data_IF_442346801263
#
_entry.id   IF_442346801263
#
_cell.length_a   1.000
_cell.length_b   1.000
_cell.length_c   1.000
_cell.angle_alpha   90.00
_cell.angle_beta   90.00
_cell.angle_gamma   90.00
#
_symmetry.space_group_name_H-M   'P 1'
#
loop_
_entity.id
_entity.type
_entity.pdbx_description
1 polymer ?
#
# COMPACT_ATOMS: atom_id res chain seq x y z
N UNK A 1 4.31 -8.38 6.51
CA UNK A 1 4.34 -7.07 7.64
C UNK A 1 3.10 -6.74 8.21
N UNK A 2 2.27 -6.37 8.26
CA UNK A 2 0.74 -5.96 8.60
C UNK A 2 -0.04 -7.01 9.69
N UNK A 3 -0.36 -7.57 8.92
CA UNK A 3 -0.59 -8.90 9.51
C UNK A 3 0.60 -9.49 10.81
N UNK A 4 1.46 -10.26 10.53
CA UNK A 4 3.11 -10.25 11.75
C UNK A 4 2.86 -9.71 12.77
N UNK A 5 2.54 -8.05 12.56
CA UNK A 5 2.66 -7.08 14.05
C UNK A 5 1.07 -7.34 14.98
N UNK A 6 -0.47 -7.92 13.40
CA UNK A 6 -1.42 -7.97 14.42
C UNK A 6 -1.64 -9.30 15.20
N UNK A 7 -0.65 -10.70 14.93
CA UNK A 7 -0.71 -11.44 15.34
C UNK A 7 0.22 -11.82 16.54
N UNK A 8 1.32 -10.80 16.56
CA UNK A 8 2.02 -10.00 17.62
C UNK A 8 1.18 -9.64 18.75
N UNK A 9 0.54 -8.55 18.20
CA UNK A 9 -0.30 -7.63 19.14
C UNK A 9 -1.76 -8.77 20.05
N UNK A 10 -2.00 -9.36 18.89
CA UNK A 10 -3.10 -10.49 19.76
C UNK A 10 -2.36 -11.54 20.72
N UNK A 11 -1.27 -12.37 20.20
CA UNK A 11 -0.36 -12.96 21.38
C UNK A 11 -0.14 -12.17 22.59
N UNK A 12 -0.12 -10.96 22.24
CA UNK A 12 -0.01 -10.30 23.77
C UNK A 12 0.87 -10.35 24.89
N UNK A 13 2.39 -10.63 24.05
CA UNK A 13 2.85 -11.60 25.25
C UNK A 13 3.47 -10.05 26.24
N UNK A 14 3.26 -11.24 27.81
CA UNK A 14 3.68 -10.29 28.99
C UNK A 14 2.98 -8.73 29.17
N UNK A 15 1.47 -9.17 28.45
CA UNK A 15 0.81 -8.09 28.56
C UNK A 15 0.98 -6.66 27.96
N UNK A 16 2.17 -6.51 27.07
CA UNK A 16 2.96 -5.41 26.56
C UNK A 16 2.08 -4.77 25.80
N UNK A 17 0.74 -4.88 24.77
CA UNK A 17 0.00 -4.05 24.21
C UNK A 17 -0.86 -3.61 24.31
N UNK A 18 -1.17 -4.41 26.01
CA UNK A 18 -2.40 -3.65 26.66
C UNK A 18 -2.50 -2.26 26.83
N UNK A 19 -3.48 -1.28 26.56
CA UNK A 19 -4.01 0.35 26.12
C UNK A 19 -2.64 0.91 25.43
N UNK A 20 -2.22 0.36 23.96
CA UNK A 20 -1.64 1.11 23.93
C UNK A 20 -1.87 1.46 21.94
N UNK A 21 -1.38 2.37 21.51
CA UNK A 21 -1.83 2.90 20.44
C UNK A 21 -0.52 2.39 19.29
N UNK A 22 -0.91 1.40 18.32
CA UNK A 22 0.65 1.29 16.93
C UNK A 22 0.20 1.87 15.63
N UNK A 23 0.79 2.41 15.34
CA UNK A 23 1.15 2.39 13.70
C UNK A 23 2.10 1.46 13.24
N UNK A 24 1.25 0.72 12.37
CA UNK A 24 1.51 -0.63 11.56
C UNK A 24 1.37 -0.24 10.13
N UNK A 25 2.68 -0.04 9.31
CA UNK A 25 3.06 0.48 8.84
C UNK A 25 4.96 0.67 7.70
N UNK A 26 5.24 0.54 6.43
CA UNK A 26 6.61 0.61 6.25
C UNK A 26 7.12 1.98 6.03
N UNK A 27 7.36 3.03 7.05
CA UNK A 27 7.88 4.25 6.68
C UNK A 27 8.96 4.52 5.62
N UNK A 28 9.53 2.91 4.95
CA UNK A 28 10.45 3.32 3.67
C UNK A 28 9.58 3.07 2.55
N UNK A 29 8.42 2.42 2.56
CA UNK A 29 7.44 2.87 0.81
C UNK A 29 6.76 4.28 1.14
N UNK A 30 7.89 5.23 1.16
CA UNK A 30 7.30 6.15 1.43
C UNK A 30 6.93 6.86 -0.52
N UNK A 31 5.98 6.71 -0.95
CA UNK A 31 5.96 7.42 -2.39
C UNK A 31 4.84 8.33 -2.77
N UNK A 32 4.93 9.34 -3.33
CA UNK A 32 3.67 10.22 -3.94
C UNK A 32 2.78 9.05 -4.71
N UNK A 33 1.78 9.61 -5.02
CA UNK A 33 0.44 9.04 -5.82
C UNK A 33 0.98 8.90 -7.03
N UNK A 34 1.53 9.61 -7.70
CA UNK A 34 2.27 9.80 -8.95
C UNK A 34 3.12 8.96 -9.17
N UNK A 35 4.09 8.84 -8.38
CA UNK A 35 5.59 7.74 -7.81
C UNK A 35 4.62 6.61 -7.99
N UNK A 36 3.56 5.91 -7.17
CA UNK A 36 2.89 4.89 -7.73
C UNK A 36 2.11 4.74 -8.77
N UNK A 37 1.92 5.71 -8.82
CA UNK A 37 0.98 5.37 -10.61
C UNK A 37 1.91 4.69 -11.24
N UNK A 38 3.39 5.27 -11.73
CA UNK A 38 4.13 5.58 -12.76
C UNK A 38 4.97 4.01 -12.47
N UNK A 39 4.87 3.79 -10.98
CA UNK A 39 5.78 2.40 -10.59
C UNK A 39 4.63 1.26 -10.74
N UNK A 40 3.39 0.97 -10.47
CA UNK A 40 3.02 0.31 -11.21
C UNK A 40 2.19 0.16 -12.80
N UNK A 41 2.56 1.17 -13.30
CA UNK A 41 2.34 0.93 -15.08
C UNK A 41 3.56 0.30 -15.57
N UNK A 42 5.14 0.66 -14.96
CA UNK A 42 6.14 0.07 -15.24
C UNK A 42 6.30 -1.53 -14.83
N UNK A 43 5.70 -1.88 -14.01
CA UNK A 43 5.34 -3.32 -13.77
C UNK A 43 4.74 -3.72 -14.15
N UNK A 44 3.43 -3.50 -14.39
CA UNK A 44 2.47 -3.93 -15.66
C UNK A 44 2.43 -4.25 -16.79
N UNK A 45 3.40 -3.45 -17.34
CA UNK A 45 4.72 -3.62 -18.74
C UNK A 45 5.09 -4.81 -18.71
N UNK A 46 5.69 -5.33 -17.66
CA UNK A 46 5.86 -6.41 -17.30
C UNK A 46 5.73 -8.38 -17.60
N UNK A 47 4.45 -7.67 -17.44
CA UNK A 47 3.46 -8.98 -17.37
C UNK A 47 2.74 -8.78 -18.92
N UNK A 48 2.53 -9.88 -19.72
CA UNK A 48 1.92 -10.48 -20.94
C UNK A 48 0.14 -9.72 -20.92
N UNK A 49 0.07 -10.38 -19.83
CA UNK A 49 -1.23 -10.33 -19.15
C UNK A 49 -2.01 -8.51 -18.80
N UNK A 50 -1.28 -8.03 -18.52
CA UNK A 50 -1.70 -6.19 -18.26
C UNK A 50 -0.96 -5.77 -19.13
N UNK A 51 0.35 -5.69 -20.37
CA UNK A 51 1.16 -4.64 -21.04
C UNK A 51 0.14 -4.14 -21.93
N UNK A 52 -0.77 -4.38 -22.56
CA UNK A 52 -1.38 -4.13 -23.35
C UNK A 52 -2.93 -3.09 -22.99
N UNK A 53 -3.05 -3.25 -21.61
CA UNK A 53 -3.98 -2.36 -21.14
C UNK A 53 -3.18 -1.34 -20.46
N UNK A 54 -2.05 -1.78 -19.43
CA UNK A 54 -1.16 -0.63 -18.97
C UNK A 54 -0.87 0.41 -20.05
N UNK A 55 -0.16 0.09 -21.77
CA UNK A 55 0.40 1.20 -22.29
C UNK A 55 -0.84 1.81 -23.21
N UNK A 56 -2.34 1.71 -22.65
CA UNK A 56 -2.80 2.62 -23.03
C UNK A 56 -3.52 3.63 -21.93
N UNK A 57 -3.21 3.49 -20.53
CA UNK A 57 -3.85 4.08 -19.61
C UNK A 57 -2.88 5.78 -19.57
N UNK A 58 -3.50 6.65 -19.18
CA UNK A 58 -3.36 8.15 -19.02
C UNK A 58 -3.28 8.84 -18.04
N UNK A 59 -1.91 9.34 -17.26
CA UNK A 59 -1.88 9.88 -15.99
C UNK A 59 -2.63 11.51 -16.31
N UNK A 60 -3.91 11.61 -16.03
CA UNK A 60 -4.77 12.98 -16.10
C UNK A 60 -4.88 13.86 -15.02
N UNK A 61 -4.53 14.71 -14.76
CA UNK A 61 -4.07 15.80 -13.63
C UNK A 61 -5.58 16.49 -13.41
N UNK A 62 -5.83 16.77 -12.55
CA UNK A 62 -7.40 16.89 -11.50
C UNK A 62 -6.97 17.56 -10.62
N UNK A 63 -7.87 18.63 -10.09
CA UNK A 63 -7.56 19.37 -9.39
C UNK A 63 -8.60 18.42 -7.67
N UNK A 64 -7.85 18.85 -6.65
CA UNK A 64 -8.79 17.89 -5.78
C UNK A 64 -10.54 18.32 -5.59
N UNK A 65 -10.72 19.51 -5.86
CA UNK A 65 -12.25 19.70 -5.68
C UNK A 65 -12.65 19.33 -7.22
N UNK A 66 -12.35 18.64 -8.19
CA UNK A 66 -12.88 18.32 -8.79
C UNK A 66 -13.30 16.83 -9.45
N UNK A 67 -12.29 16.06 -8.53
CA UNK A 67 -12.14 14.54 -8.07
C UNK A 67 -12.67 14.54 -7.21
N UNK A 68 -12.66 14.82 -5.91
CA UNK A 68 -13.37 14.76 -4.44
C UNK A 68 -14.56 15.25 -4.28
N UNK A 69 -14.40 16.35 -4.52
CA UNK A 69 -15.66 17.49 -4.25
C UNK A 69 -15.46 19.30 -3.36
N UNK A 70 -15.66 19.70 -3.35
CA UNK A 70 -15.71 21.06 -2.30
C UNK A 70 -15.53 20.64 -0.98
N UNK A 71 -14.46 21.61 -0.23
CA UNK A 71 -14.31 21.04 1.35
C UNK A 71 -13.06 20.14 1.29
N UNK A 72 -12.93 18.94 0.24
CA UNK A 72 -11.77 17.67 0.28
C UNK A 72 -10.59 18.43 1.21
N UNK A 73 -9.68 17.49 2.16
CA UNK A 73 -8.56 17.88 2.35
C UNK A 73 -8.00 16.64 2.74
N UNK A 74 -6.78 16.52 2.59
CA UNK A 74 -6.01 15.28 2.84
C UNK A 74 -4.38 15.85 3.71
N UNK A 75 -3.89 15.43 4.26
CA UNK A 75 -2.69 15.34 4.75
C UNK A 75 -1.30 15.17 3.67
N UNK A 76 -0.93 15.58 3.18
CA UNK A 76 0.31 16.15 2.34
C UNK A 76 1.48 14.57 2.72
N UNK A 77 1.85 14.11 3.70
CA UNK A 77 2.58 13.21 4.15
C UNK A 77 1.88 11.88 5.30
N UNK A 78 2.33 10.43 5.23
CA UNK A 78 1.81 9.79 5.86
C UNK A 78 2.73 8.77 6.34
N UNK A 79 3.82 9.07 6.92
CA UNK A 79 4.95 8.63 7.24
C UNK A 79 4.81 8.08 8.89
N UNK A 80 4.27 6.57 9.15
CA UNK A 80 3.98 6.30 10.59
C UNK A 80 5.10 6.14 11.08
N UNK A 81 5.12 6.50 12.55
CA UNK A 81 5.96 6.29 13.61
C UNK A 81 6.16 5.09 13.98
N UNK A 82 7.07 4.28 13.77
CA UNK A 82 6.96 3.17 14.39
C UNK A 82 7.38 2.47 15.62
N UNK A 83 8.45 3.22 16.49
CA UNK A 83 9.42 2.65 17.54
C UNK A 83 8.92 2.36 18.08
N UNK A 84 7.65 2.44 18.60
CA UNK A 84 6.90 1.60 19.81
C UNK A 84 6.69 0.32 19.28
N UNK A 85 5.94 0.53 18.04
CA UNK A 85 5.64 -1.17 17.60
C UNK A 85 7.01 -2.22 17.45
N UNK A 86 7.71 -1.29 16.97
CA UNK A 86 9.23 -2.18 16.91
C UNK A 86 9.50 -2.50 18.36
N UNK A 87 9.68 -1.87 19.05
CA UNK A 87 10.22 -2.06 20.20
C UNK A 87 9.12 -2.91 20.93
N UNK A 88 7.85 -2.96 21.24
CA UNK A 88 7.46 -3.51 22.43
C UNK A 88 6.87 -5.06 21.61
N UNK A 89 7.00 -4.87 20.28
CA UNK A 89 6.45 -6.42 19.88
C UNK A 89 7.21 -7.33 19.08
N UNK A 90 9.11 -6.77 19.00
CA UNK A 90 10.16 -7.29 18.54
C UNK A 90 9.98 -7.54 16.64
N UNK A 91 9.50 -6.43 16.50
CA UNK A 91 9.02 -6.28 14.73
C UNK A 91 9.53 -5.05 13.90
N UNK A 92 9.42 -5.32 12.76
CA UNK A 92 9.74 -4.41 11.48
C UNK A 92 9.38 -5.09 10.56
N UNK A 93 9.04 -4.19 9.43
CA UNK A 93 8.09 -4.18 8.08
C UNK A 93 9.49 -4.55 7.02
N UNK A 94 9.56 -5.75 6.80
CA UNK A 94 10.41 -6.16 5.23
C UNK A 94 10.42 -5.74 4.06
N UNK A 95 8.89 -5.93 3.59
CA UNK A 95 8.67 -6.18 2.47
C UNK A 95 8.76 -4.40 1.81
N UNK A 96 9.48 -4.14 0.87
CA UNK A 96 9.46 -3.22 0.04
C UNK A 96 8.42 -2.70 -0.99
N UNK A 97 8.25 -1.41 -1.36
CA UNK A 97 6.90 -0.87 -2.16
C UNK A 97 6.82 -1.75 -3.40
N UNK A 98 8.26 -2.35 -4.49
CA UNK A 98 8.37 -3.12 -5.45
C UNK A 98 7.91 -4.54 -5.12
N UNK A 99 8.36 -4.94 -4.33
CA UNK A 99 8.02 -6.59 -3.76
C UNK A 99 6.60 -6.71 -3.38
N UNK A 100 5.68 -5.50 -3.00
CA UNK A 100 4.28 -5.59 -2.32
C UNK A 100 3.94 -5.33 -3.47
N UNK A 101 4.08 -4.85 -4.60
CA UNK A 101 3.42 -4.50 -5.47
C UNK A 101 3.39 -5.70 -6.92
N UNK A 102 4.53 -6.32 -6.79
CA UNK A 102 4.94 -7.69 -7.41
C UNK A 102 4.09 -8.45 -6.80
N UNK A 103 3.20 -8.48 -6.01
CA UNK A 103 3.13 -9.79 -5.16
C UNK A 103 1.59 -9.53 -5.69
N UNK A 104 1.30 -8.25 -5.61
CA UNK A 104 -0.28 -8.19 -6.07
C UNK A 104 -0.59 -8.23 -7.65
N UNK A 105 0.10 -7.94 -8.58
CA UNK A 105 0.22 -8.45 -9.73
C UNK A 105 0.17 -9.93 -10.22
N UNK A 106 1.52 -10.65 -9.60
CA UNK A 106 1.35 -11.97 -9.19
C UNK A 106 0.03 -12.61 -9.42
N UNK A 107 -0.75 -12.81 -8.07
CA UNK A 107 -2.04 -12.52 -7.46
C UNK A 107 -3.20 -12.51 -8.38
N UNK A 108 -3.48 -11.70 -8.84
CA UNK A 108 -4.13 -11.29 -9.73
C UNK A 108 -4.16 -11.22 -11.64
N UNK A 109 -3.06 -12.40 -11.76
CA UNK A 109 -2.54 -12.07 -12.90
C UNK A 109 -3.41 -13.84 -13.96
N UNK A 110 -3.54 -14.35 -13.27
CA UNK A 110 -5.01 -15.66 -13.99
C UNK A 110 -5.95 -15.39 -13.20
N UNK A 111 -6.33 -13.83 -12.63
CA UNK A 111 -7.87 -13.35 -12.57
C UNK A 111 -8.03 -11.99 -13.13
N UNK A 112 -7.39 -11.20 -13.86
CA UNK A 112 -7.52 -10.22 -15.16
C UNK A 112 -8.82 -9.44 -14.92
N UNK A 113 -10.30 -10.98 -14.64
CA UNK A 113 -11.58 -10.35 -15.07
C UNK A 113 -11.67 -9.92 -13.68
N UNK A 114 -11.82 -10.61 -12.51
CA UNK A 114 -11.83 -10.28 -11.29
C UNK A 114 -10.69 -8.72 -10.57
N UNK A 115 -9.55 -8.46 -11.39
CA UNK A 115 -8.74 -7.30 -11.15
C UNK A 115 -9.58 -6.00 -11.56
N UNK A 116 -10.66 -6.20 -12.56
CA UNK A 116 -11.77 -5.31 -13.21
C UNK A 116 -12.96 -5.04 -12.67
N UNK A 117 -12.94 -6.04 -11.70
CA UNK A 117 -14.36 -5.76 -10.47
C UNK A 117 -13.69 -4.75 -9.06
N UNK A 118 -12.74 -4.95 -9.14
CA UNK A 118 -11.94 -3.70 -7.50
C UNK A 118 -12.40 -2.35 -7.96
N UNK A 119 -12.64 -2.14 -9.18
CA UNK A 119 -13.32 -0.42 -9.88
C UNK A 119 -15.03 -0.77 -9.53
N UNK A 120 -15.58 -1.61 -9.88
CA UNK A 120 -16.89 -1.38 -9.73
C UNK A 120 -17.59 -1.70 -8.15
#
# INVERSE_FOLDING_TARGET
DGIDALMRIIANERSVTSGKIYNIGNPRNNLSVRELAVRMLELAAEYPEYRDRAARVQLIETTANDYYGQGYQDVQQRVPKIANTCADLDWRPEVTMDEALRRIFEAYRAHVADAGTLVD
#
